data_IF_531658150108
#
_entry.id   IF_531658150108
#
_cell.length_a   1.000
_cell.length_b   1.000
_cell.length_c   1.000
_cell.angle_alpha   90.00
_cell.angle_beta   90.00
_cell.angle_gamma   90.00
#
_symmetry.space_group_name_H-M   'P 1'
#
loop_
_entity.id
_entity.type
_entity.pdbx_description
1 polymer ?
#
# COMPACT_ATOMS: atom_id res chain seq x y z
N UNK A 1 1.35 -21.41 -7.83
CA UNK A 1 1.09 -20.89 -6.82
C UNK A 1 -0.17 -19.83 -7.25
N UNK A 2 -1.29 -19.76 -6.49
CA UNK A 2 -2.49 -18.90 -6.94
C UNK A 2 -2.53 -17.90 -6.04
N UNK A 3 -3.08 -16.50 -6.59
CA UNK A 3 -2.78 -15.15 -5.87
C UNK A 3 -4.47 -15.03 -5.42
N UNK A 4 -3.78 -15.41 -3.89
CA UNK A 4 -4.51 -15.22 -2.89
C UNK A 4 -5.36 -14.03 -1.97
N UNK A 5 -4.02 -13.30 -1.70
CA UNK A 5 -4.38 -11.50 -1.12
C UNK A 5 -3.43 -10.97 -2.36
N UNK A 6 -4.08 -9.68 -2.97
CA UNK A 6 -3.92 -8.67 -4.04
C UNK A 6 -3.31 -8.20 -2.90
N UNK A 7 -3.87 -7.14 -2.04
CA UNK A 7 -3.12 -6.28 -1.09
C UNK A 7 -2.10 -6.46 -0.27
N UNK A 8 -2.03 -7.95 0.39
CA UNK A 8 -0.50 -8.57 1.09
C UNK A 8 0.86 -8.41 -0.25
N UNK A 9 0.71 -8.96 -0.97
CA UNK A 9 1.06 -8.56 -2.70
C UNK A 9 1.70 -7.04 -2.80
N UNK A 10 0.82 -6.21 -2.92
CA UNK A 10 1.02 -5.08 -2.81
C UNK A 10 2.31 -4.40 -2.09
N UNK A 11 1.86 -4.75 -0.52
CA UNK A 11 2.86 -4.20 0.21
C UNK A 11 3.81 -5.05 0.13
N UNK A 12 4.09 -6.22 0.15
CA UNK A 12 5.42 -6.87 -0.20
C UNK A 12 6.56 -6.33 -1.56
N UNK A 13 5.35 -6.27 -2.60
CA UNK A 13 6.02 -5.54 -3.46
C UNK A 13 6.86 -4.15 -3.22
N UNK A 14 5.97 -3.25 -2.65
CA UNK A 14 6.70 -1.58 -2.35
C UNK A 14 7.86 -2.07 -1.05
N UNK A 15 7.58 -2.74 -0.09
CA UNK A 15 8.85 -3.27 1.08
C UNK A 15 9.93 -3.49 0.30
N UNK A 16 9.77 -4.67 -0.78
CA UNK A 16 10.76 -5.59 -1.66
C UNK A 16 11.86 -4.25 -2.55
N UNK A 17 10.90 -3.81 -2.72
CA UNK A 17 11.21 -2.34 -4.20
C UNK A 17 12.26 -1.27 -3.33
N UNK A 18 11.61 -1.23 -1.99
CA UNK A 18 12.33 -0.29 -0.98
C UNK A 18 13.86 -0.69 -0.67
N UNK A 19 13.23 -1.93 -0.50
CA UNK A 19 14.89 -2.48 0.04
C UNK A 19 15.76 -3.04 -1.19
N UNK A 20 15.25 -3.18 -2.28
CA UNK A 20 15.96 -2.80 -3.86
C UNK A 20 16.25 -1.37 -4.12
N UNK A 21 16.03 -0.48 -3.54
CA UNK A 21 16.10 1.13 -3.40
C UNK A 21 15.70 1.60 -4.97
N UNK A 22 15.10 0.74 -5.40
CA UNK A 22 13.97 1.34 -6.77
C UNK A 22 13.23 2.17 -6.77
N UNK A 23 13.05 3.04 -7.96
CA UNK A 23 12.70 4.63 -8.04
C UNK A 23 10.91 4.37 -8.08
N UNK A 24 10.79 3.21 -8.39
CA UNK A 24 9.91 3.04 -9.02
C UNK A 24 8.92 1.17 -8.76
N UNK A 25 7.37 1.37 -8.92
CA UNK A 25 7.36 -0.48 -8.94
C UNK A 25 5.91 -0.36 -9.55
N UNK A 26 5.92 -1.14 -10.19
CA UNK A 26 4.80 -1.62 -11.18
C UNK A 26 3.98 -3.40 -10.65
N UNK A 27 2.84 -2.89 -10.75
CA UNK A 27 1.76 -4.28 -10.15
C UNK A 27 0.52 -4.42 -11.16
N UNK A 28 -0.49 -5.17 -11.09
CA UNK A 28 -1.80 -5.49 -11.64
C UNK A 28 -2.46 -4.30 -10.73
N UNK A 29 -3.48 -3.05 -11.35
CA UNK A 29 -4.18 -2.52 -11.32
C UNK A 29 -5.43 -2.80 -10.16
N UNK A 30 -5.88 -1.99 -9.45
CA UNK A 30 -7.24 -2.66 -8.77
C UNK A 30 -7.33 -1.44 -8.37
N UNK A 31 -9.29 -1.05 -7.84
CA UNK A 31 -10.12 -0.07 -7.26
C UNK A 31 -9.31 0.12 -5.77
N UNK A 32 -9.61 -1.33 -5.52
CA UNK A 32 -8.84 -0.87 -3.97
C UNK A 32 -7.33 -0.71 -3.47
N UNK A 33 -6.88 -1.20 -4.71
CA UNK A 33 -5.33 -0.81 -4.15
C UNK A 33 -4.80 0.33 -5.16
N UNK A 34 -5.33 1.25 -5.62
CA UNK A 34 -5.42 2.70 -6.36
C UNK A 34 -6.17 3.64 -4.88
N UNK A 35 -6.85 3.11 -4.18
CA UNK A 35 -7.16 3.94 -3.01
C UNK A 35 -6.10 3.73 -1.79
N UNK A 36 -5.48 2.66 -1.62
CA UNK A 36 -4.74 2.58 -0.87
C UNK A 36 -3.38 3.34 -1.32
N UNK A 37 -2.79 3.42 -2.55
CA UNK A 37 -1.96 4.11 -3.34
C UNK A 37 -2.30 6.10 -2.82
N UNK A 38 -3.73 6.25 -3.12
CA UNK A 38 -4.43 7.33 -2.56
C UNK A 38 -3.71 7.80 -1.23
N UNK A 39 -4.36 6.80 -0.41
CA UNK A 39 -3.96 7.40 1.22
C UNK A 39 -2.60 7.71 1.09
N UNK A 40 -1.96 6.62 0.83
CA UNK A 40 -0.26 6.66 0.96
C UNK A 40 0.12 7.64 0.54
N UNK A 41 -0.08 8.48 -0.76
CA UNK A 41 0.42 9.80 -1.35
C UNK A 41 -0.15 10.87 -0.35
N UNK A 42 -1.49 11.12 -0.19
CA UNK A 42 -1.76 11.95 0.64
C UNK A 42 -1.18 12.32 2.12
N UNK A 43 -0.84 11.23 3.21
CA UNK A 43 -0.15 10.76 4.05
C UNK A 43 1.47 11.22 3.95
N UNK A 44 1.85 11.46 2.17
CA UNK A 44 4.15 11.81 2.20
C UNK A 44 4.35 10.16 2.55
N UNK A 45 3.79 9.36 2.52
CA UNK A 45 4.68 7.92 2.23
C UNK A 45 5.48 7.83 0.90
N UNK A 46 4.45 8.01 -0.24
CA UNK A 46 4.93 7.47 -1.39
C UNK A 46 4.81 9.17 -2.38
N UNK A 47 5.90 9.50 -3.01
CA UNK A 47 5.82 10.73 -4.24
C UNK A 47 4.80 10.62 -4.88
N UNK A 48 3.95 9.46 -5.49
CA UNK A 48 2.80 9.57 -7.01
C UNK A 48 2.67 8.45 -7.13
N UNK A 49 1.56 8.33 -7.32
CA UNK A 49 1.37 6.65 -8.66
C UNK A 49 0.18 7.35 -9.64
N UNK A 50 0.69 5.90 -10.67
CA UNK A 50 -0.14 6.37 -11.95
C UNK A 50 -0.92 5.21 -11.88
N UNK A 51 -2.08 5.20 -12.75
CA UNK A 51 -3.00 4.02 -13.34
C UNK A 51 -2.94 4.11 -14.67
N UNK A 52 -2.03 3.13 -15.37
CA UNK A 52 -2.21 3.15 -16.57
C UNK A 52 -2.85 1.74 -17.38
N UNK A 53 -3.33 2.01 -18.70
CA UNK A 53 -4.39 0.67 -18.95
C UNK A 53 -3.38 0.57 -19.94
N UNK A 54 -3.06 -0.90 -19.86
CA UNK A 54 -2.11 -1.46 -21.05
C UNK A 54 -2.49 -2.33 -21.96
N UNK A 55 -3.74 -2.94 -21.75
CA UNK A 55 -4.47 -3.49 -22.74
C UNK A 55 -6.28 -3.80 -22.40
N UNK A 56 -6.96 -4.18 -23.17
CA UNK A 56 -8.58 -3.44 -23.10
C UNK A 56 -9.60 -4.37 -21.46
N UNK A 57 -8.67 -5.23 -21.09
CA UNK A 57 -8.76 -5.76 -20.16
C UNK A 57 -7.74 -5.81 -18.73
N UNK A 58 -6.67 -4.96 -19.07
CA UNK A 58 -4.95 -5.33 -18.13
C UNK A 58 -4.94 -4.10 -17.95
N UNK A 59 -5.10 -3.38 -16.70
CA UNK A 59 -4.74 -1.76 -16.16
C UNK A 59 -3.53 -2.56 -14.88
N UNK A 60 -2.43 -1.38 -15.22
CA UNK A 60 -1.39 -1.51 -13.70
C UNK A 60 -0.89 0.06 -13.06
N UNK A 61 -0.80 -0.42 -11.78
CA UNK A 61 -0.51 0.61 -11.32
C UNK A 61 1.05 0.46 -11.06
N UNK A 62 2.04 1.62 -11.11
CA UNK A 62 2.93 2.09 -10.86
C UNK A 62 3.00 3.20 -9.68
N UNK A 63 3.66 2.82 -8.86
CA UNK A 63 4.31 3.73 -7.45
C UNK A 63 5.24 4.46 -7.81
N UNK A 64 5.19 5.55 -7.31
CA UNK A 64 6.79 6.14 -7.32
C UNK A 64 6.95 6.32 -5.29
N UNK A 65 8.51 5.77 -5.72
CA UNK A 65 9.08 5.20 -4.40
C UNK A 65 9.47 6.74 -3.85
N UNK A 66 9.71 7.02 -2.57
CA UNK A 66 10.07 8.62 -2.18
C UNK A 66 11.35 7.59 -0.72
N UNK A 67 12.42 8.71 -0.89
CA UNK A 67 13.82 8.44 -0.16
C UNK A 67 13.88 9.56 -0.20
N UNK A 68 14.37 9.85 1.46
CA UNK A 68 15.22 10.79 2.08
C UNK A 68 16.51 10.84 3.07
N UNK A 69 17.22 11.21 2.27
CA UNK A 69 19.06 11.12 2.35
C UNK A 69 19.47 9.78 2.46
N UNK A 70 18.50 9.15 0.86
CA UNK A 70 19.35 7.51 0.79
C UNK A 70 18.48 6.66 1.37
N UNK A 71 17.59 6.88 2.44
CA UNK A 71 16.68 5.83 3.23
C UNK A 71 15.55 6.13 2.79
N UNK A 72 14.91 4.78 2.53
CA UNK A 72 13.13 4.89 2.20
C UNK A 72 12.64 5.24 3.56
N UNK A 73 11.30 6.54 2.49
CA UNK A 73 10.37 6.84 3.69
C UNK A 73 9.58 6.18 4.59
N UNK A 74 9.57 4.46 3.97
CA UNK A 74 8.34 4.12 4.90
C UNK A 74 9.48 2.90 5.34
N UNK A 75 9.55 2.72 6.47
CA UNK A 75 10.23 2.12 7.32
C UNK A 75 9.46 0.79 7.36
N UNK A 76 8.30 0.71 8.11
CA UNK A 76 7.39 -0.62 7.95
C UNK A 76 6.34 -0.37 7.42
N UNK A 77 5.64 -1.28 6.79
CA UNK A 77 4.68 -1.69 6.10
C UNK A 77 3.95 -3.25 6.45
N UNK A 78 2.71 -3.51 6.44
CA UNK A 78 2.30 -4.51 6.62
C UNK A 78 0.69 -5.08 6.66
N UNK A 79 0.67 -5.77 6.52
CA UNK A 79 -1.24 -6.21 6.40
C UNK A 79 -1.79 -7.16 7.43
N UNK A 80 -2.47 -6.34 8.09
CA UNK A 80 -3.33 -7.29 9.32
C UNK A 80 -4.48 -7.85 9.41
N UNK A 81 -5.18 -7.58 8.52
CA UNK A 81 -6.61 -8.60 8.45
C UNK A 81 -6.28 -8.80 7.44
N UNK A 82 -5.92 -10.33 7.30
CA UNK A 82 -5.82 -11.49 5.94
C UNK A 82 -6.83 -12.25 5.31
N UNK A 83 -6.57 -12.96 4.30
CA UNK A 83 -8.06 -14.56 3.96
C UNK A 83 -8.32 -15.20 5.09
N UNK A 84 -7.57 -15.58 5.79
CA UNK A 84 -7.64 -16.38 7.08
C UNK A 84 -8.02 -15.75 8.29
N UNK A 85 -8.01 -14.38 8.46
CA UNK A 85 -8.51 -14.25 10.22
C UNK A 85 -9.04 -12.49 9.36
N UNK A 86 -9.67 -11.93 9.24
CA UNK A 86 -10.24 -10.89 9.22
C UNK A 86 -10.32 -10.24 10.61
N UNK A 87 -9.17 -8.94 10.54
CA UNK A 87 -9.58 -8.24 11.58
C UNK A 87 -10.65 -6.80 11.32
N UNK A 88 -11.51 -6.80 12.73
CA UNK A 88 -12.75 -5.22 12.41
C UNK A 88 -12.73 -4.81 14.11
N UNK A 89 -12.96 -3.65 13.86
CA UNK A 89 -12.83 -2.48 14.96
C UNK A 89 -13.97 -1.40 15.07
N UNK A 90 -14.27 -1.57 16.73
CA UNK A 90 -15.14 -0.30 16.47
C UNK A 90 -14.44 1.26 16.75
N UNK A 91 -15.17 2.26 16.24
CA UNK A 91 -14.20 3.71 16.36
C UNK A 91 -13.66 3.69 17.43
N UNK A 92 -14.07 2.97 18.59
CA UNK A 92 -13.17 3.43 19.97
C UNK A 92 -12.23 2.57 20.56
N UNK A 93 -12.11 1.17 18.91
CA UNK A 93 -11.19 0.51 18.93
C UNK A 93 -10.32 0.59 17.98
N UNK A 94 -9.72 1.73 17.74
CA UNK A 94 -9.11 2.01 16.04
C UNK A 94 -7.85 1.93 16.50
N UNK A 95 -6.90 1.07 16.26
CA UNK A 95 -5.66 1.00 16.44
C UNK A 95 -4.38 2.35 16.04
N UNK A 96 -3.84 2.69 17.07
CA UNK A 96 -3.02 3.58 17.39
C UNK A 96 -1.60 3.22 16.72
N UNK A 97 -0.59 3.10 15.50
CA UNK A 97 0.35 2.63 15.27
C UNK A 97 1.59 3.87 15.83
N UNK A 98 2.66 2.99 16.06
CA UNK A 98 3.71 3.76 16.81
C UNK A 98 3.34 4.98 17.76
N UNK A 99 2.41 4.58 18.65
CA UNK A 99 1.85 5.31 19.26
C UNK A 99 1.23 6.99 18.65
N UNK A 100 0.99 7.00 17.29
CA UNK A 100 0.19 8.07 16.47
C UNK A 100 1.57 8.83 15.38
N UNK A 101 2.23 7.92 15.46
CA UNK A 101 3.32 8.59 14.20
C UNK A 101 3.37 7.48 13.02
N UNK A 102 2.45 6.68 13.39
CA UNK A 102 2.03 5.68 12.12
C UNK A 102 0.99 6.03 11.70
N UNK A 103 0.38 5.35 10.70
CA UNK A 103 -1.14 5.62 10.11
C UNK A 103 -1.68 4.02 10.00
N UNK A 104 -2.61 4.14 10.41
CA UNK A 104 -3.67 2.79 10.54
C UNK A 104 -4.34 3.13 8.82
N UNK A 105 -4.72 2.46 7.85
CA UNK A 105 -5.59 2.07 6.70
C UNK A 105 -6.82 1.21 7.11
N UNK A 106 -8.32 2.02 6.79
CA UNK A 106 -9.25 1.51 7.46
C UNK A 106 -9.75 1.55 6.43
N UNK A 107 -10.74 0.53 6.35
CA UNK A 107 -11.77 0.19 5.40
C UNK A 107 -13.07 0.72 5.88
N UNK A 108 -13.79 1.48 5.75
CA UNK A 108 -14.92 2.08 6.21
C UNK A 108 -16.79 1.98 5.35
N UNK A 109 -17.48 2.25 5.73
CA UNK A 109 -18.70 2.22 5.21
C UNK A 109 -18.56 3.21 4.10
N UNK A 110 -17.84 4.58 4.44
CA UNK A 110 -17.75 5.78 3.85
C UNK A 110 -16.83 5.93 2.96
#
# INVERSE_FOLDING_TARGET
>A
MSMTDPIADMLTRIRNAQRAAKAQVGMPASKLKAAIAQVLRDEGYITDFAVTQIAPSKAELTITLKYFEGRPVIDRIERVSRTSRRVFRGKDELPKVMGGWGVAIVSTSK
#
